data_IF_145558508610
#
_entry.id   IF_145558508610
#
_cell.length_a   1.000
_cell.length_b   1.000
_cell.length_c   1.000
_cell.angle_alpha   90.00
_cell.angle_beta   90.00
_cell.angle_gamma   90.00
#
_symmetry.space_group_name_H-M   'P 1'
#
loop_
_entity.id
_entity.type
_entity.pdbx_description
1 polymer ?
#
# COMPACT_ATOMS: atom_id res chain seq x y z
N UNK A 1 24.30 -24.81 -14.74
CA UNK A 1 23.93 -23.03 -13.66
C UNK A 1 22.48 -23.75 -13.04
N UNK A 2 22.64 -23.00 -11.82
CA UNK A 2 21.39 -23.59 -11.03
C UNK A 2 20.00 -22.72 -11.16
N UNK A 3 18.92 -23.09 -11.18
CA UNK A 3 17.91 -22.62 -11.86
C UNK A 3 17.56 -21.51 -10.90
N UNK A 4 18.22 -21.49 -9.97
CA UNK A 4 17.53 -20.41 -8.76
C UNK A 4 18.89 -18.92 -9.59
N UNK A 5 19.86 -19.06 -10.06
CA UNK A 5 20.88 -17.96 -10.47
C UNK A 5 20.18 -17.36 -11.91
N UNK A 6 19.23 -18.01 -12.94
CA UNK A 6 18.50 -17.81 -13.70
C UNK A 6 17.13 -17.31 -13.45
N UNK A 7 16.19 -17.66 -12.37
CA UNK A 7 15.25 -16.71 -11.41
C UNK A 7 15.50 -15.73 -10.91
N UNK A 8 16.62 -15.47 -10.44
CA UNK A 8 17.16 -14.03 -9.62
C UNK A 8 17.72 -13.31 -10.71
N UNK A 9 18.13 -13.96 -12.00
CA UNK A 9 19.23 -12.77 -13.15
C UNK A 9 17.88 -12.24 -13.87
N UNK A 10 17.10 -13.48 -14.33
CA UNK A 10 14.99 -12.78 -14.79
C UNK A 10 14.25 -11.66 -13.78
N UNK A 11 14.65 -12.05 -12.71
CA UNK A 11 13.57 -11.05 -12.20
C UNK A 11 14.70 -9.37 -11.79
N UNK A 12 15.75 -9.53 -11.62
CA UNK A 12 16.82 -8.22 -11.72
C UNK A 12 16.31 -7.53 -12.90
N UNK A 13 16.23 -8.57 -14.18
CA UNK A 13 16.09 -7.82 -15.47
C UNK A 13 14.39 -7.04 -15.70
N UNK A 14 13.82 -7.75 -15.41
CA UNK A 14 11.98 -7.63 -14.75
C UNK A 14 11.82 -6.51 -13.73
N UNK A 15 12.66 -6.24 -12.59
CA UNK A 15 12.56 -5.41 -12.03
C UNK A 15 13.39 -3.97 -12.29
N UNK A 16 14.56 -4.32 -13.25
CA UNK A 16 15.08 -3.43 -14.08
C UNK A 16 13.86 -2.66 -15.01
N UNK A 17 13.91 -3.33 -15.76
CA UNK A 17 12.64 -2.98 -16.70
C UNK A 17 11.14 -1.87 -15.81
N UNK A 18 10.77 -2.68 -15.17
CA UNK A 18 9.16 -2.04 -14.33
C UNK A 18 10.19 -0.88 -13.33
N UNK A 19 11.44 -0.76 -13.35
CA UNK A 19 11.95 0.80 -12.64
C UNK A 19 11.99 1.69 -13.77
N UNK A 20 12.26 0.98 -15.00
CA UNK A 20 12.68 1.73 -15.71
C UNK A 20 11.18 2.61 -16.43
N UNK A 21 9.98 1.51 -16.64
CA UNK A 21 8.81 2.03 -16.89
C UNK A 21 8.68 3.08 -16.05
N UNK A 22 8.50 2.61 -14.98
CA UNK A 22 8.34 3.95 -13.23
C UNK A 22 8.85 5.32 -13.57
N UNK A 23 10.39 5.21 -14.25
CA UNK A 23 11.11 6.49 -14.07
C UNK A 23 10.58 7.00 -15.54
N UNK A 24 10.70 6.45 -16.54
CA UNK A 24 9.86 6.89 -17.79
C UNK A 24 8.61 7.48 -18.46
N UNK A 25 7.85 7.01 -17.48
CA UNK A 25 5.99 7.62 -16.92
C UNK A 25 5.72 7.69 -15.91
N UNK A 26 6.79 8.90 -14.84
CA UNK A 26 6.26 9.36 -13.79
C UNK A 26 4.78 9.85 -13.80
N UNK A 27 4.15 10.14 -15.12
CA UNK A 27 2.80 10.41 -14.85
C UNK A 27 1.98 9.89 -14.19
N UNK A 28 2.16 8.57 -14.15
CA UNK A 28 1.46 7.77 -13.81
C UNK A 28 1.58 7.47 -12.31
N UNK A 29 2.45 7.81 -12.06
CA UNK A 29 3.22 7.45 -10.34
C UNK A 29 2.62 8.71 -9.62
N UNK A 30 3.34 9.84 -10.18
CA UNK A 30 2.60 10.98 -9.56
C UNK A 30 1.45 11.22 -8.86
N UNK A 31 0.34 10.51 -10.49
CA UNK A 31 -0.56 10.66 -10.56
C UNK A 31 -1.51 10.14 -9.10
N UNK A 32 -0.93 8.60 -9.26
CA UNK A 32 -0.86 8.12 -7.63
C UNK A 32 -0.94 9.10 -6.41
N UNK A 33 0.27 9.75 -6.57
CA UNK A 33 0.34 10.06 -5.48
C UNK A 33 -0.02 11.82 -5.08
N UNK A 34 -0.06 11.80 -6.02
CA UNK A 34 -1.25 13.42 -5.91
C UNK A 34 -2.67 13.30 -4.91
N UNK A 35 -3.19 12.26 -5.00
CA UNK A 35 -4.40 12.42 -4.12
C UNK A 35 -3.94 12.45 -2.62
N UNK A 36 -2.79 11.67 -2.05
CA UNK A 36 -2.25 11.32 -0.59
C UNK A 36 -1.81 12.45 -0.20
N UNK A 37 -1.07 13.45 -1.08
CA UNK A 37 -0.41 14.85 -1.00
C UNK A 37 -1.50 15.54 -1.06
N UNK A 38 -2.39 15.79 -1.47
CA UNK A 38 -3.28 16.92 -1.67
C UNK A 38 -4.31 16.76 -0.34
N UNK A 39 -4.61 15.25 -0.49
CA UNK A 39 -5.39 15.21 1.18
C UNK A 39 -4.07 15.42 2.07
N UNK A 40 -3.59 15.30 2.56
CA UNK A 40 -2.14 15.86 3.66
C UNK A 40 -2.06 17.08 3.53
N UNK A 41 -2.12 18.10 2.65
CA UNK A 41 -2.15 19.59 1.99
C UNK A 41 -3.24 19.91 2.60
N UNK A 42 -4.84 19.27 2.57
CA UNK A 42 -5.97 20.12 2.77
C UNK A 42 -6.04 19.96 4.30
N UNK A 43 -6.01 18.22 4.59
CA UNK A 43 -6.20 18.29 6.32
C UNK A 43 -5.27 19.18 7.23
N UNK A 44 -4.58 18.92 6.72
CA UNK A 44 -3.09 19.70 7.83
C UNK A 44 -3.32 21.75 7.52
N UNK A 45 -3.64 22.25 6.50
CA UNK A 45 -3.69 23.64 6.40
C UNK A 45 -5.51 23.81 6.23
N UNK A 46 -6.53 23.08 6.11
CA UNK A 46 -7.53 23.67 5.86
C UNK A 46 -8.58 23.01 7.13
N UNK A 47 -8.27 22.17 7.92
CA UNK A 47 -8.90 21.42 8.73
C UNK A 47 -7.91 21.13 9.76
N UNK A 48 -6.23 21.67 10.02
CA UNK A 48 -5.35 21.16 11.48
C UNK A 48 -5.78 21.85 12.55
N UNK A 49 -6.26 23.51 12.27
CA UNK A 49 -6.96 24.26 13.46
C UNK A 49 -8.03 23.43 14.19
N UNK A 50 -8.90 23.00 13.17
CA UNK A 50 -10.44 22.50 13.99
C UNK A 50 -10.53 21.22 14.62
N UNK A 51 -9.59 20.73 13.65
CA UNK A 51 -9.70 19.16 13.91
C UNK A 51 -8.41 18.88 15.46
N UNK A 52 -7.18 19.90 15.39
CA UNK A 52 -6.75 19.74 16.32
C UNK A 52 -7.41 19.94 18.04
N UNK A 53 -7.97 21.59 17.47
CA UNK A 53 -8.73 22.05 18.83
C UNK A 53 -10.24 20.69 19.02
N UNK A 54 -10.51 20.01 18.36
CA UNK A 54 -11.25 19.18 18.57
C UNK A 54 -10.91 17.70 19.45
N UNK A 55 -9.80 17.31 18.86
CA UNK A 55 -8.77 16.57 20.05
C UNK A 55 -8.19 16.90 20.93
N UNK A 56 -8.55 18.32 21.36
CA UNK A 56 -7.92 19.10 23.17
C UNK A 56 -6.58 19.67 22.86
N UNK A 57 -6.24 19.24 21.90
CA UNK A 57 -4.64 19.75 21.48
C UNK A 57 -4.59 21.30 20.68
N UNK A 58 -5.31 22.46 21.62
CA UNK A 58 -5.10 23.53 21.75
C UNK A 58 -5.34 24.19 20.18
N UNK A 59 -4.58 25.06 19.76
CA UNK A 59 -4.78 25.79 18.81
C UNK A 59 -3.78 25.82 17.71
N UNK A 60 -2.81 24.49 17.95
CA UNK A 60 -1.50 23.84 17.40
C UNK A 60 -2.13 22.81 16.62
N UNK A 61 -1.67 22.75 15.06
CA UNK A 61 -2.02 21.31 14.22
C UNK A 61 -1.29 20.44 14.53
N UNK A 62 -0.24 20.17 15.24
CA UNK A 62 1.15 19.35 15.44
C UNK A 62 0.21 18.39 15.93
N UNK A 63 -0.71 18.27 17.12
CA UNK A 63 -1.39 16.80 17.01
C UNK A 63 -2.67 16.38 15.93
N UNK A 64 -3.02 16.75 14.83
CA UNK A 64 -3.20 16.82 14.08
C UNK A 64 -2.17 16.28 13.12
N UNK A 65 -1.27 16.77 12.55
CA UNK A 65 -0.25 15.79 11.62
C UNK A 65 0.25 14.85 12.63
N UNK A 66 0.28 14.73 13.30
CA UNK A 66 1.04 13.66 14.37
C UNK A 66 -0.16 12.42 14.26
N UNK A 67 -1.57 12.40 14.36
CA UNK A 67 -2.46 11.91 13.98
C UNK A 67 -3.06 11.18 12.57
N UNK A 68 -2.50 12.33 11.55
CA UNK A 68 -2.98 11.85 10.01
C UNK A 68 -1.74 11.37 9.06
N UNK A 69 -0.18 11.66 9.69
CA UNK A 69 0.60 10.63 9.20
C UNK A 69 0.26 9.21 8.41
N UNK A 70 0.26 8.78 9.45
CA UNK A 70 0.34 7.25 9.51
C UNK A 70 -0.65 6.70 8.93
N UNK A 71 -1.95 7.36 8.85
CA UNK A 71 -2.99 6.84 8.20
C UNK A 71 -2.74 7.02 6.74
N UNK A 72 -2.07 8.17 6.59
CA UNK A 72 -2.13 8.94 4.69
C UNK A 72 -0.97 8.05 4.52
N UNK A 73 0.20 7.71 5.13
CA UNK A 73 1.03 6.63 4.36
C UNK A 73 0.25 4.97 4.18
N UNK A 74 -0.21 4.84 4.73
CA UNK A 74 -0.70 3.56 4.77
C UNK A 74 -2.03 4.03 3.71
N UNK A 75 -2.61 4.86 3.38
CA UNK A 75 -3.62 5.30 2.07
C UNK A 75 -2.78 5.20 1.13
N UNK A 76 -1.07 5.64 1.19
CA UNK A 76 -0.39 5.41 0.29
C UNK A 76 -0.28 4.55 -0.42
N UNK A 77 -0.02 3.50 0.34
CA UNK A 77 0.45 2.17 -0.21
C UNK A 77 -1.12 1.50 -0.56
N UNK A 78 -2.40 1.67 -0.45
CA UNK A 78 -3.30 1.54 -0.94
C UNK A 78 -3.64 1.71 -2.08
N UNK A 79 -3.31 3.04 -2.81
CA UNK A 79 -3.41 3.79 -4.35
C UNK A 79 -2.17 3.28 -4.90
N UNK A 80 -1.03 3.21 -4.60
CA UNK A 80 -0.30 2.17 -5.41
C UNK A 80 -0.90 0.89 -5.79
N UNK A 81 -1.63 0.45 -5.41
CA UNK A 81 -1.64 -0.91 -5.35
C UNK A 81 -2.83 -1.04 -6.89
N UNK A 82 -3.98 0.29 -7.17
CA UNK A 82 -3.91 0.45 -8.15
C UNK A 82 -3.43 0.02 -10.13
N UNK A 83 -2.10 0.98 -9.47
CA UNK A 83 -1.18 1.37 -10.11
C UNK A 83 -0.30 -0.05 -10.46
N UNK A 84 -0.43 -1.08 -9.58
CA UNK A 84 0.01 -2.54 -9.50
C UNK A 84 -1.37 -3.25 -10.58
N UNK A 85 -2.27 -3.24 -10.61
CA UNK A 85 -3.49 -3.57 -11.26
C UNK A 85 -3.24 -3.68 -12.64
N UNK A 86 -3.74 -2.42 -12.74
CA UNK A 86 -3.51 -2.08 -13.68
C UNK A 86 -2.50 -2.24 -14.61
N UNK A 87 -1.37 -2.21 -14.39
CA UNK A 87 -0.19 -2.59 -15.21
C UNK A 87 0.06 -4.64 -15.33
N UNK A 88 -0.57 -5.18 -14.17
CA UNK A 88 -0.60 -6.42 -14.65
C UNK A 88 -1.69 -6.53 -15.63
N UNK A 89 -3.05 -6.22 -15.99
CA UNK A 89 -3.74 -6.29 -16.79
C UNK A 89 -3.23 -5.38 -18.12
N UNK A 90 -2.83 -4.52 -18.50
CA UNK A 90 -2.14 -4.21 -19.41
C UNK A 90 -1.20 -5.53 -19.59
N UNK A 91 -0.31 -5.85 -19.04
CA UNK A 91 0.33 -6.89 -19.32
C UNK A 91 0.25 -8.25 -19.96
N UNK A 92 -1.07 -8.39 -19.01
CA UNK A 92 -1.85 -9.46 -19.72
C UNK A 92 -2.87 -9.36 -20.94
N UNK A 93 -2.88 -8.23 -21.24
CA UNK A 93 -3.96 -8.14 -23.08
C UNK A 93 -2.79 -7.82 -23.54
N UNK A 94 -1.84 -7.09 -23.56
CA UNK A 94 -0.68 -7.30 -24.79
C UNK A 94 0.07 -8.23 -24.94
N UNK A 95 -0.82 -9.37 -24.46
CA UNK A 95 0.02 -10.87 -24.93
C UNK A 95 1.24 -11.19 -24.48
N UNK A 96 1.83 -9.94 -23.95
CA UNK A 96 3.03 -10.52 -23.23
C UNK A 96 3.59 -11.53 -22.41
N UNK A 97 2.75 -12.17 -20.95
CA UNK A 97 2.77 -12.79 -20.67
C UNK A 97 2.25 -14.29 -21.59
N UNK A 98 1.35 -14.51 -22.61
CA UNK A 98 0.97 -15.42 -23.57
C UNK A 98 2.51 -15.61 -24.26
N UNK A 99 3.51 -14.61 -24.79
CA UNK A 99 4.70 -15.01 -25.46
C UNK A 99 5.76 -15.56 -24.09
N UNK A 100 5.48 -15.51 -22.90
CA UNK A 100 6.68 -15.59 -21.62
C UNK A 100 5.73 -17.26 -21.45
N UNK A 101 4.39 -17.46 -21.72
CA UNK A 101 4.40 -18.87 -21.06
C UNK A 101 4.72 -19.49 -22.39
N UNK A 102 5.74 -19.56 -23.29
CA UNK A 102 5.66 -20.74 -24.79
C UNK A 102 7.35 -20.09 -24.93
N UNK A 103 7.66 -19.34 -24.00
CA UNK A 103 9.64 -19.49 -23.59
C UNK A 103 9.67 -20.57 -22.12
N UNK A 104 11.10 -21.05 -21.96
CA UNK A 104 11.34 -21.61 -20.99
C UNK A 104 12.02 -20.90 -20.05
N UNK A 105 10.56 -20.13 -19.43
CA UNK A 105 10.98 -19.36 -18.28
C UNK A 105 10.53 -19.42 -17.07
N UNK A 106 10.15 -19.41 -15.80
CA UNK A 106 9.75 -20.36 -14.88
C UNK A 106 8.77 -19.43 -14.84
N UNK A 107 7.41 -20.25 -14.79
CA UNK A 107 6.15 -19.09 -14.35
C UNK A 107 6.00 -17.75 -13.28
N UNK A 108 6.99 -19.04 -12.34
CA UNK A 108 6.52 -18.41 -11.07
C UNK A 108 7.97 -16.37 -11.16
N UNK A 109 8.33 -16.37 -11.92
CA UNK A 109 9.19 -15.52 -12.03
C UNK A 109 8.62 -14.29 -12.40
N UNK A 110 7.30 -14.09 -13.48
CA UNK A 110 6.45 -12.99 -13.92
C UNK A 110 5.82 -12.21 -13.03
N UNK A 111 5.69 -13.32 -12.17
CA UNK A 111 4.83 -12.87 -10.88
C UNK A 111 5.61 -12.21 -9.49
N UNK A 112 6.58 -13.09 -9.58
CA UNK A 112 7.39 -12.38 -8.00
C UNK A 112 8.37 -11.09 -8.61
N UNK A 113 8.34 -10.72 -10.55
CA UNK A 113 8.98 -9.31 -11.00
C UNK A 113 8.24 -8.29 -10.80
N UNK A 114 6.59 -8.91 -10.96
CA UNK A 114 5.59 -7.52 -10.39
C UNK A 114 5.53 -7.00 -8.79
N UNK A 115 5.33 -8.46 -8.17
CA UNK A 115 5.33 -7.90 -6.63
C UNK A 115 6.48 -7.63 -6.22
N UNK A 116 7.78 -7.48 -6.62
CA UNK A 116 8.70 -6.65 -6.20
C UNK A 116 9.11 -5.62 -6.67
N UNK A 117 8.82 -5.65 -8.11
CA UNK A 117 8.58 -4.26 -8.37
C UNK A 117 7.51 -2.64 -7.90
N UNK A 118 6.47 -3.62 -7.71
CA UNK A 118 5.16 -2.83 -7.09
C UNK A 118 5.58 -2.66 -5.65
N UNK A 119 5.91 -3.39 -4.77
CA UNK A 119 6.54 -3.03 -3.45
C UNK A 119 7.60 -2.17 -3.22
N UNK A 120 8.66 -1.99 -4.30
CA UNK A 120 9.43 -1.14 -4.32
C UNK A 120 8.94 0.03 -5.20
N UNK A 121 8.46 0.62 -5.54
CA UNK A 121 7.34 1.62 -6.26
C UNK A 121 6.64 2.34 -5.07
N UNK A 122 5.89 1.37 -3.94
CA UNK A 122 4.83 1.76 -2.75
C UNK A 122 6.23 1.99 -1.89
N UNK A 123 7.37 1.41 -1.64
CA UNK A 123 8.03 2.00 -0.51
C UNK A 123 8.71 3.37 -1.01
N UNK A 124 9.13 3.73 -2.15
CA UNK A 124 9.44 4.98 -2.85
C UNK A 124 8.21 6.07 -3.01
N UNK A 125 6.82 5.57 -3.31
CA UNK A 125 5.63 6.54 -2.52
C UNK A 125 5.56 6.62 -1.58
N UNK A 126 6.10 5.87 -0.18
CA UNK A 126 5.83 6.02 0.90
C UNK A 126 6.84 7.38 1.34
N UNK A 127 8.12 6.73 1.66
CA UNK A 127 8.98 7.63 1.44
C UNK A 127 9.20 8.99 1.32
N UNK A 128 8.37 9.19 -0.27
CA UNK A 128 8.67 10.83 -0.60
C UNK A 128 6.80 11.19 0.12
N UNK A 129 6.19 10.71 0.40
CA UNK A 129 4.71 11.19 1.26
C UNK A 129 5.35 11.31 2.44
N UNK A 130 6.25 10.70 2.97
CA UNK A 130 6.70 10.75 4.63
C UNK A 130 7.81 12.00 4.91
N UNK A 131 8.57 12.48 3.38
CA UNK A 131 9.13 13.19 3.74
C UNK A 131 8.30 14.80 3.26
N UNK A 132 7.41 14.45 2.29
CA UNK A 132 6.20 15.43 2.87
C UNK A 132 5.71 15.88 3.81
N UNK A 133 5.22 15.04 4.85
CA UNK A 133 4.98 15.21 6.40
C UNK A 133 5.80 15.52 7.07
N UNK A 134 7.37 15.56 6.85
CA UNK A 134 8.41 15.95 8.25
C UNK A 134 8.48 17.11 7.52
N UNK A 135 8.38 17.67 6.38
CA UNK A 135 8.69 19.07 5.53
C UNK A 135 7.47 19.82 6.35
N UNK A 136 6.45 19.60 6.04
CA UNK A 136 5.10 19.71 6.69
C UNK A 136 5.13 19.85 8.33
N UNK A 137 5.82 19.25 8.93
CA UNK A 137 6.04 19.60 10.42
C UNK A 137 6.06 18.39 10.96
N UNK A 138 5.91 17.38 10.45
CA UNK A 138 5.59 16.22 11.47
C UNK A 138 7.01 15.85 12.27
N UNK A 139 6.15 15.76 13.64
CA UNK A 139 7.49 15.01 14.52
C UNK A 139 7.55 13.80 15.06
N UNK A 140 8.27 13.04 15.07
CA UNK A 140 7.94 11.63 16.03
C UNK A 140 8.18 11.80 17.04
N UNK A 141 7.61 11.72 18.08
CA UNK A 141 7.76 11.76 19.52
C UNK A 141 8.49 10.63 20.07
N UNK A 142 9.54 10.70 20.53
CA UNK A 142 10.21 9.41 20.98
C UNK A 142 10.88 8.33 20.39
N UNK A 143 10.55 8.21 19.16
CA UNK A 143 10.62 7.21 18.22
C UNK A 143 12.05 6.97 18.14
N UNK A 144 12.71 5.66 18.52
CA UNK A 144 13.83 5.02 18.10
C UNK A 144 14.62 4.78 17.07
N UNK A 145 15.50 4.45 16.45
CA UNK A 145 15.72 3.66 15.55
C UNK A 145 14.90 3.01 15.33
N UNK A 146 14.87 1.60 16.11
CA UNK A 146 14.53 0.60 15.83
C UNK A 146 12.88 0.67 16.07
N UNK A 147 12.20 1.16 16.35
CA UNK A 147 10.36 1.64 15.89
C UNK A 147 10.08 2.08 14.75
N UNK A 148 11.39 2.96 13.84
CA UNK A 148 11.29 3.19 12.66
C UNK A 148 11.43 2.09 11.80
N UNK A 149 12.64 1.65 11.86
CA UNK A 149 12.57 0.08 10.88
C UNK A 149 11.24 -0.87 11.32
N UNK A 150 10.81 -0.66 12.63
CA UNK A 150 10.09 -1.61 12.69
C UNK A 150 8.70 -0.96 11.78
N UNK A 151 8.22 0.35 11.55
CA UNK A 151 7.53 0.84 11.07
C UNK A 151 7.39 0.59 9.52
N UNK A 152 8.78 0.99 9.08
CA UNK A 152 9.12 0.36 7.60
C UNK A 152 9.13 -0.93 7.48
N UNK A 153 8.95 -2.02 7.88
CA UNK A 153 9.20 -3.20 8.32
C UNK A 153 7.08 -3.45 7.87
N UNK A 154 6.46 -3.36 8.95
CA UNK A 154 5.13 -3.21 8.21
C UNK A 154 4.64 -2.67 7.55
N UNK A 155 4.93 -1.47 6.48
CA UNK A 155 4.49 -0.44 5.90
C UNK A 155 4.84 -1.49 4.69
N UNK A 156 6.01 -2.03 4.72
CA UNK A 156 6.38 -2.78 3.42
C UNK A 156 5.47 -4.29 3.50
N UNK A 157 5.48 -5.04 4.45
CA UNK A 157 4.59 -6.11 4.73
C UNK A 157 3.01 -5.99 3.95
N UNK A 158 2.67 -4.68 4.74
CA UNK A 158 1.22 -4.07 4.47
C UNK A 158 0.88 -4.12 2.76
N UNK A 159 2.28 -3.48 2.13
CA UNK A 159 2.16 -3.35 1.05
C UNK A 159 2.40 -4.74 -0.12
N UNK A 160 3.53 -5.24 0.15
CA UNK A 160 3.04 -7.04 0.22
C UNK A 160 2.42 -7.46 -0.19
N UNK A 161 1.77 -6.86 1.32
CA UNK A 161 -0.15 -7.96 1.43
C UNK A 161 -1.20 -7.32 0.10
N UNK A 162 -1.01 -6.64 -0.03
CA UNK A 162 -2.15 -5.61 -0.62
C UNK A 162 -1.72 -6.06 -2.17
N UNK A 163 -0.30 -5.73 -2.22
CA UNK A 163 0.19 -5.71 -4.24
C UNK A 163 -0.36 -7.02 -4.87
N UNK A 164 -0.10 -8.47 -3.89
CA UNK A 164 -0.45 -9.73 -3.95
C UNK A 164 -2.19 -9.68 -4.35
N UNK A 165 -3.22 -8.92 -3.80
CA UNK A 165 -4.45 -8.95 -4.27
C UNK A 165 -4.69 -8.08 -5.41
N UNK A 166 -3.63 -6.95 -5.57
CA UNK A 166 -3.85 -6.31 -6.45
C UNK A 166 -3.41 -7.13 -7.94
N UNK A 167 -2.14 -7.84 -8.32
CA UNK A 167 -1.91 -8.76 -9.00
C UNK A 167 -3.49 -9.81 -8.97
N UNK A 168 -3.66 -10.72 -7.80
CA UNK A 168 -4.74 -11.15 -8.62
C UNK A 168 -5.87 -10.56 -9.75
N UNK A 169 -6.31 -9.27 -9.14
CA UNK A 169 -7.34 -8.19 -9.45
C UNK A 169 -7.05 -8.17 -10.95
N UNK A 170 -5.47 -7.79 -11.17
CA UNK A 170 -5.26 -7.51 -12.65
C UNK A 170 -4.90 -8.90 -13.46
N UNK A 171 -4.77 -10.08 -13.19
CA UNK A 171 -5.05 -10.65 -13.80
C UNK A 171 -6.39 -11.81 -14.58
N UNK A 172 -7.49 -10.99 -13.15
CA UNK A 172 -8.77 -11.50 -13.63
C UNK A 172 -9.53 -10.39 -14.46
N UNK A 173 -8.89 -9.09 -14.35
CA UNK A 173 -9.47 -7.82 -15.29
C UNK A 173 -9.22 -8.05 -16.87
N UNK A 174 -10.26 -8.18 -17.62
CA UNK A 174 -10.18 -8.17 -19.40
C UNK A 174 -9.07 -6.51 -19.63
N UNK A 175 -9.04 -5.49 -18.70
CA UNK A 175 -8.41 -4.25 -19.25
C UNK A 175 -8.38 -3.58 -18.48
N UNK A 176 -7.21 -2.70 -18.63
CA UNK A 176 -6.81 -1.61 -17.32
C UNK A 176 -7.87 -1.16 -16.46
N UNK A 177 -9.17 -0.58 -17.49
CA UNK A 177 -9.98 0.24 -16.68
C UNK A 177 -10.93 -0.52 -15.81
N UNK A 178 -11.35 -1.68 -16.08
CA UNK A 178 -11.68 -2.76 -15.16
C UNK A 178 -10.61 -3.30 -13.98
N UNK A 179 -9.43 -3.39 -14.63
CA UNK A 179 -8.75 -3.63 -13.42
C UNK A 179 -8.90 -2.38 -12.24
N UNK A 180 -8.93 -0.81 -12.75
CA UNK A 180 -8.48 0.05 -11.80
C UNK A 180 -10.12 0.09 -11.44
N UNK A 181 -10.94 -0.42 -11.63
CA UNK A 181 -12.12 -0.42 -10.63
C UNK A 181 -12.28 -1.33 -9.81
N UNK A 182 -11.57 -2.26 -10.55
CA UNK A 182 -11.63 -3.79 -8.91
C UNK A 182 -10.60 -3.54 -8.14
N UNK A 183 -9.58 -2.48 -8.65
CA UNK A 183 -9.07 -2.03 -6.94
C UNK A 183 -9.34 -0.84 -6.37
N UNK A 184 -10.24 -0.24 -6.77
CA UNK A 184 -11.03 0.63 -6.28
C UNK A 184 -11.32 0.62 -4.92
N UNK A 185 -11.68 -0.75 -4.26
CA UNK A 185 -12.48 -0.66 -2.59
C UNK A 185 -11.10 -0.68 -1.49
N UNK A 186 -9.91 -0.78 -2.09
CA UNK A 186 -8.70 -0.57 -2.08
C UNK A 186 -8.35 0.41 -1.35
N UNK A 187 -8.62 1.90 -2.41
CA UNK A 187 -8.20 2.99 -1.83
C UNK A 187 -9.67 3.29 -0.76
N UNK A 188 -10.51 2.97 -0.62
CA UNK A 188 -11.79 3.51 0.02
C UNK A 188 -12.09 3.16 1.74
N UNK A 189 -11.41 1.41 1.29
CA UNK A 189 -10.81 0.92 2.88
C UNK A 189 -10.20 1.93 3.84
N UNK A 190 -8.85 2.58 3.59
CA UNK A 190 -8.49 3.52 4.73
C UNK A 190 -9.39 4.81 4.31
N UNK A 191 -10.24 5.24 4.02
CA UNK A 191 -11.06 6.13 3.92
C UNK A 191 -12.37 6.25 5.27
N UNK A 192 -13.07 5.10 5.10
CA UNK A 192 -13.55 4.20 6.13
C UNK A 192 -13.09 3.76 7.75
N UNK A 193 -11.05 4.00 7.46
CA UNK A 193 -10.87 3.39 8.60
C UNK A 193 -10.35 4.88 9.57
N UNK A 194 -9.20 4.50 10.88
CA UNK A 194 -9.22 5.28 12.02
C UNK A 194 -8.09 6.11 11.22
N UNK A 195 -7.78 6.27 9.65
CA UNK A 195 -7.00 7.34 9.41
C UNK A 195 -7.01 8.84 8.96
N UNK A 196 -8.45 9.28 9.66
CA UNK A 196 -8.59 10.40 9.36
C UNK A 196 -9.93 10.71 10.40
N UNK A 197 -10.52 9.77 10.84
CA UNK A 197 -11.55 9.91 12.14
C UNK A 197 -10.74 9.04 13.07
N UNK A 198 -11.00 9.25 14.65
CA UNK A 198 -10.99 8.44 15.76
C UNK A 198 -12.44 7.11 15.64
N UNK A 199 -12.20 6.07 15.49
CA UNK A 199 -13.01 4.74 15.68
C UNK A 199 -14.38 5.08 16.99
N UNK A 200 -13.67 6.02 17.75
CA UNK A 200 -14.96 6.03 18.94
C UNK A 200 -16.03 7.21 18.35
N UNK A 201 -15.51 7.96 17.37
CA UNK A 201 -16.24 9.28 16.88
C UNK A 201 -17.62 8.75 15.84
N UNK A 202 -16.84 7.44 15.30
CA UNK A 202 -17.92 6.82 14.53
C UNK A 202 -19.14 6.46 15.21
N UNK A 203 -20.09 6.13 13.84
CA UNK A 203 -21.94 5.48 14.32
C UNK A 203 -21.35 4.35 14.74
N UNK A 204 -22.05 3.85 16.42
CA UNK A 204 -21.57 2.21 17.27
C UNK A 204 -22.08 1.68 16.01
N UNK A 205 -23.24 1.22 14.94
CA UNK A 205 -23.48 0.37 13.86
C UNK A 205 -22.19 0.00 13.26
N UNK A 206 -21.51 1.42 12.66
CA UNK A 206 -20.00 1.05 11.75
C UNK A 206 -18.81 1.00 12.58
N UNK A 207 -18.75 1.50 13.80
CA UNK A 207 -17.59 1.35 14.73
C UNK A 207 -17.21 -0.11 14.87
N UNK A 208 -17.68 -1.77 14.67
CA UNK A 208 -17.05 -2.56 14.67
C UNK A 208 -16.27 -2.77 13.20
N UNK A 209 -17.00 -2.44 11.97
CA UNK A 209 -16.47 -3.23 10.72
C UNK A 209 -15.22 -1.80 10.11
N UNK A 210 -15.38 -1.16 10.92
CA UNK A 210 -13.74 0.56 10.94
C UNK A 210 -12.80 -0.27 11.71
N UNK A 211 -13.49 -0.87 12.89
CA UNK A 211 -11.93 -1.52 14.10
C UNK A 211 -11.42 -2.75 13.62
N UNK A 212 -12.18 -3.71 12.70
CA UNK A 212 -11.81 -4.93 12.42
C UNK A 212 -11.17 -4.81 10.82
N UNK A 213 -11.32 -3.87 10.12
CA UNK A 213 -11.21 -4.21 8.71
C UNK A 213 -9.16 -3.93 8.97
N UNK A 214 -8.44 -4.62 7.51
CA UNK A 214 -7.11 -4.49 8.13
C UNK A 214 -6.26 -3.19 7.59
N UNK A 215 -7.12 -2.02 7.15
CA UNK A 215 -6.04 -0.76 7.35
C UNK A 215 -6.37 -0.26 8.85
N UNK A 216 -7.10 -0.44 9.88
CA UNK A 216 -7.53 0.24 11.72
C UNK A 216 -6.50 -0.19 12.55
N UNK A 217 -6.05 -1.57 12.44
CA UNK A 217 -4.74 -2.17 12.84
C UNK A 217 -3.79 -1.94 12.90
N UNK A 218 -3.22 -1.78 11.41
CA UNK A 218 -2.17 -1.38 10.91
C UNK A 218 -1.96 0.36 10.74
N UNK A 219 -3.02 0.74 10.95
CA UNK A 219 -2.68 2.56 11.07
C UNK A 219 -2.58 2.90 12.61
N UNK A 220 -3.08 1.81 13.73
CA UNK A 220 -2.98 2.36 14.78
C UNK A 220 -1.68 1.98 15.28
N UNK A 221 -0.80 0.28 14.29
CA UNK A 221 0.20 -0.09 14.96
C UNK A 221 1.82 1.04 14.25
N UNK A 222 1.05 1.04 13.04
CA UNK A 222 2.05 2.58 12.90
C UNK A 222 2.35 3.89 13.64
N UNK A 223 0.90 4.02 14.01
CA UNK A 223 1.17 5.47 15.18
C UNK A 223 1.61 5.14 16.31
N UNK A 224 1.39 4.07 16.72
CA UNK A 224 1.69 3.39 17.90
C UNK A 224 3.48 3.51 18.14
N UNK A 225 3.91 3.12 16.85
CA UNK A 225 5.51 2.84 16.47
C UNK A 225 5.94 4.27 16.27
N UNK A 226 5.33 5.09 15.88
CA UNK A 226 5.93 6.80 15.87
C UNK A 226 5.65 7.81 16.68
N UNK A 227 4.71 7.58 17.38
CA UNK A 227 4.11 8.34 18.47
C UNK A 227 4.83 8.25 19.55
N UNK A 228 4.64 6.63 20.26
CA UNK A 228 5.12 6.43 21.44
C UNK A 228 3.87 5.71 21.72
N UNK A 229 2.59 5.28 21.72
CA UNK A 229 1.39 4.76 22.08
C UNK A 229 1.50 3.23 21.92
N UNK A 230 0.57 3.07 23.09
CA UNK A 230 0.36 1.92 23.99
C UNK A 230 -0.21 0.78 22.09
N UNK A 231 0.93 -0.06 21.72
CA UNK A 231 0.77 -0.59 19.97
C UNK A 231 -0.56 -2.04 20.45
N UNK A 232 -0.66 -2.43 21.95
CA UNK A 232 -1.47 -3.47 22.40
C UNK A 232 -2.02 -4.55 20.86
N UNK A 233 -2.96 -5.38 20.90
CA UNK A 233 -3.68 -5.92 20.15
C UNK A 233 -3.80 -5.83 18.64
N UNK A 234 -3.43 -4.52 18.54
CA UNK A 234 -3.59 -4.01 17.02
C UNK A 234 -2.18 -4.74 16.18
N UNK A 235 -1.15 -4.60 16.81
CA UNK A 235 0.40 -5.15 16.24
C UNK A 235 -0.43 -6.30 15.72
N UNK A 236 -1.12 -7.75 16.85
CA UNK A 236 -0.82 -8.90 16.38
C UNK A 236 -1.84 -9.07 14.99
N UNK A 237 -3.29 -8.32 15.25
CA UNK A 237 -4.20 -8.01 14.26
C UNK A 237 -3.73 -7.75 13.05
N UNK A 238 -2.53 -6.66 13.04
CA UNK A 238 -2.22 -6.01 11.63
C UNK A 238 -1.23 -6.93 10.72
N UNK A 239 -0.34 -7.67 11.95
CA UNK A 239 0.28 -9.20 11.54
C UNK A 239 -0.44 -10.17 10.82
N UNK A 240 -1.09 -10.23 11.65
CA UNK A 240 -2.25 -11.41 11.37
C UNK A 240 -3.08 -11.23 9.59
N UNK A 241 -4.00 -10.29 9.56
CA UNK A 241 -4.33 -9.63 8.20
C UNK A 241 -2.96 -9.42 7.42
N UNK A 242 -1.92 -8.96 7.48
CA UNK A 242 -0.95 -8.93 6.48
C UNK A 242 -0.36 -10.35 6.14
N UNK A 243 -0.19 -11.40 7.18
CA UNK A 243 -0.46 -12.91 6.86
C UNK A 243 -1.21 -13.70 5.68
N UNK A 244 -2.64 -13.25 6.22
CA UNK A 244 -3.86 -13.72 5.97
C UNK A 244 -4.23 -13.43 4.63
N UNK A 245 -3.69 -11.38 4.11
CA UNK A 245 -3.93 -11.15 2.95
C UNK A 245 -3.06 -11.57 1.80
N UNK A 246 -1.79 -11.58 2.48
CA UNK A 246 -0.59 -12.09 1.79
C UNK A 246 -0.75 -13.71 1.07
N UNK A 247 -1.21 -14.65 2.32
CA UNK A 247 -1.60 -15.99 1.56
C UNK A 247 -2.43 -16.20 0.59
N UNK A 248 -3.93 -15.40 0.82
CA UNK A 248 -4.85 -15.28 0.11
C UNK A 248 -4.72 -14.58 -1.48
N UNK A 249 -3.84 -13.64 -1.15
CA UNK A 249 -3.52 -12.97 -2.62
C UNK A 249 -2.47 -13.97 -3.23
N UNK A 250 -1.68 -14.44 -2.38
CA UNK A 250 -0.44 -15.40 -3.17
C UNK A 250 -1.58 -16.79 -3.37
N UNK A 251 -2.00 -17.57 -2.94
CA UNK A 251 -3.02 -18.62 -3.33
C UNK A 251 -3.86 -18.58 -4.77
N UNK A 252 -4.89 -17.16 -4.44
CA UNK A 252 -5.44 -16.33 -5.39
C UNK A 252 -4.65 -16.25 -6.89
N UNK A 253 -3.89 -15.59 -6.73
CA UNK A 253 -3.07 -15.28 -7.71
C UNK A 253 -2.17 -16.54 -8.60
N UNK A 254 -1.58 -17.71 -7.96
CA UNK A 254 -1.18 -18.55 -8.55
C UNK A 254 -2.34 -19.53 -9.09
N UNK A 255 -3.81 -19.63 -8.35
CA UNK A 255 -4.71 -20.45 -9.14
C UNK A 255 -4.79 -20.04 -10.20
N UNK A 256 -5.07 -18.55 -10.17
CA UNK A 256 -5.72 -17.82 -11.68
C UNK A 256 -4.55 -17.92 -12.46
N UNK A 257 -3.39 -17.84 -12.26
CA UNK A 257 -2.06 -17.97 -13.13
C UNK A 257 -2.24 -19.43 -13.99
N UNK A 258 -2.26 -20.38 -13.10
CA UNK A 258 -2.56 -21.89 -13.13
C UNK A 258 -3.86 -22.06 -14.17
N UNK A 259 -4.20 -21.36 -13.81
CA UNK A 259 -5.26 -21.86 -14.93
C UNK A 259 -5.22 -21.50 -16.50
N UNK A 260 -5.84 -22.46 -17.24
CA UNK A 260 -5.55 -22.40 -18.65
C UNK A 260 -6.18 -20.85 -19.85
N UNK A 261 -6.03 -20.19 -20.13
CA UNK A 261 -6.45 -19.01 -20.82
C UNK A 261 -7.92 -19.43 -21.36
N UNK A 262 -9.11 -19.13 -21.27
CA UNK A 262 -10.26 -18.93 -22.19
C UNK A 262 -9.93 -18.60 -23.87
#
# INVERSE_FOLDING_TARGET
MSSLALAVRDSSTMLRRNLLHARRYPSLTLNLLLTPIMLLLLFVYVFGDVMSAGMGGGADRSAYIAYLVPGLLLMTVGSTTIGTAVSVSNDMTEGIIARFRTMAIHRGSVLVGHVVGSVLQSVVSVVLVGGVGVAIGFRSVDATALEWLAAFGLLTMFALALTWIAVGMGMVSPNAEAASNNAMPLIFLPLISSAFVPVDAMPGWFRPVAEYQPFTPAIETLRGLLLGTEIGVNGWLALGWCLALTLLGYFWSKSVFDRDPK
#
